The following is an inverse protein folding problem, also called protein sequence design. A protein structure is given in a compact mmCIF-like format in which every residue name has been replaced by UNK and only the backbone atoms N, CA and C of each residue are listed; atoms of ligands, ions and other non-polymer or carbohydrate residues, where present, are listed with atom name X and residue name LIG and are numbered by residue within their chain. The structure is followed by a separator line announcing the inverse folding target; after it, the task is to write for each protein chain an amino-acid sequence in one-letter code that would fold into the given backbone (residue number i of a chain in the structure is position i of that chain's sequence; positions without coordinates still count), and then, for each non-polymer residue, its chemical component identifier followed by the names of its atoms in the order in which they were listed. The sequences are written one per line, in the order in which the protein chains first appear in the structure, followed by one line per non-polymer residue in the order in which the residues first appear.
data_IF_724007691933
#
_entry.id   IF_724007691933
#
_cell.length_a   1.000
_cell.length_b   1.000
_cell.length_c   1.000
_cell.angle_alpha   90.00
_cell.angle_beta   90.00
_cell.angle_gamma   90.00
#
_symmetry.space_group_name_H-M   'P 1'
#
loop_
_entity.id
_entity.type
_entity.pdbx_description
1 polymer ?
#
# COMPACT_ATOMS: atom_id res chain seq x y z
N UNK A 1 7.94 2.31 7.29
CA UNK A 1 8.24 2.19 5.76
C UNK A 1 7.86 0.59 5.43
N UNK A 2 7.35 0.88 4.15
CA UNK A 2 6.97 -0.93 3.25
C UNK A 2 7.59 -1.07 2.13
N UNK A 3 7.43 -2.39 1.83
CA UNK A 3 8.52 -3.21 0.92
C UNK A 3 7.48 -4.11 0.05
N UNK A 4 7.83 -3.84 -1.31
CA UNK A 4 7.01 -4.66 -2.47
C UNK A 4 7.91 -5.86 -2.41
N UNK A 5 7.63 -7.09 -2.57
CA UNK A 5 8.16 -7.99 -2.83
C UNK A 5 7.65 -9.61 -2.89
N UNK A 6 8.15 -10.23 -4.07
CA UNK A 6 7.78 -11.34 -4.35
C UNK A 6 7.51 -12.59 -3.43
N UNK A 7 6.49 -13.38 -2.61
CA UNK A 7 6.38 -13.71 -1.83
C UNK A 7 6.10 -15.45 -2.02
N UNK A 8 7.30 -16.11 -1.90
CA UNK A 8 7.41 -17.36 -2.71
C UNK A 8 6.50 -18.36 -2.09
N UNK A 9 5.96 -18.20 -0.86
CA UNK A 9 4.79 -19.34 -0.09
C UNK A 9 3.30 -18.78 -1.13
N UNK A 10 3.10 -17.90 -1.40
CA UNK A 10 2.13 -17.44 -1.96
C UNK A 10 2.04 -17.27 -3.34
N UNK A 11 3.31 -17.23 -4.39
CA UNK A 11 3.81 -17.18 -6.10
C UNK A 11 2.55 -15.78 -6.37
N UNK A 12 2.72 -14.65 -5.36
CA UNK A 12 2.58 -13.20 -5.59
C UNK A 12 2.91 -12.19 -4.83
N UNK A 13 2.63 -10.74 -5.65
CA UNK A 13 3.23 -9.70 -5.21
C UNK A 13 2.77 -9.19 -3.79
N UNK A 14 3.41 -9.28 -2.80
CA UNK A 14 2.90 -8.23 -1.48
C UNK A 14 3.75 -7.67 -0.66
N UNK A 15 2.67 -6.62 -0.14
CA UNK A 15 3.24 -5.66 0.90
C UNK A 15 4.09 -6.24 2.20
N UNK A 16 5.08 -5.79 2.60
CA UNK A 16 5.68 -6.12 4.37
C UNK A 16 5.90 -5.06 5.03
N UNK A 17 5.48 -4.59 5.91
CA UNK A 17 6.00 -3.73 6.81
C UNK A 17 7.27 -4.08 7.46
N UNK A 18 8.32 -2.99 6.80
CA UNK A 18 9.88 -3.28 7.19
C UNK A 18 10.20 -3.15 8.75
N UNK A 19 9.56 -2.87 9.31
CA UNK A 19 9.81 -2.34 11.07
C UNK A 19 9.29 -4.11 11.24
N UNK A 20 8.82 -5.04 11.13
CA UNK A 20 7.98 -6.25 11.61
C UNK A 20 9.34 -7.41 10.58
N UNK A 21 10.72 -7.12 9.45
CA UNK A 21 10.94 -7.87 8.98
C UNK A 21 12.53 -7.60 9.91
N UNK A 22 13.24 -9.07 10.33
CA UNK A 22 14.43 -9.61 10.80
C UNK A 22 15.38 -9.75 9.75
N UNK A 23 16.46 -8.91 9.32
CA UNK A 23 17.20 -9.38 8.66
C UNK A 23 18.09 -10.86 8.77
N UNK A 24 17.92 -11.98 7.51
CA UNK A 24 18.73 -12.98 8.69
C UNK A 24 19.81 -13.63 7.53
N UNK A 25 21.12 -12.58 7.31
CA UNK A 25 22.17 -12.58 6.52
C UNK A 25 23.01 -14.45 6.56
N UNK A 26 23.51 -14.94 5.46
CA UNK A 26 23.54 -13.88 4.28
C UNK A 26 22.14 -13.93 3.72
N UNK A 27 22.19 -12.89 2.60
CA UNK A 27 21.11 -12.70 2.37
C UNK A 27 20.96 -13.49 0.80
N UNK A 28 20.22 -14.66 0.65
CA UNK A 28 19.66 -15.85 0.08
C UNK A 28 20.03 -15.70 -1.38
N UNK A 29 19.66 -16.34 -1.95
CA UNK A 29 20.59 -17.00 -3.06
C UNK A 29 19.96 -15.70 -4.12
N UNK A 30 20.81 -15.52 -5.55
CA UNK A 30 20.22 -15.23 -6.54
C UNK A 30 18.96 -14.85 -6.69
N UNK A 31 17.95 -14.20 -7.52
CA UNK A 31 16.96 -14.39 -7.70
C UNK A 31 16.50 -13.49 -9.43
N UNK A 32 16.30 -14.53 -10.65
CA UNK A 32 15.38 -13.54 -11.78
C UNK A 32 14.27 -12.22 -11.68
N UNK A 33 14.94 -11.24 -11.62
CA UNK A 33 13.99 -10.40 -11.50
C UNK A 33 12.22 -10.43 -12.13
N UNK A 34 11.38 -9.83 -11.12
CA UNK A 34 10.47 -10.11 -11.45
C UNK A 34 9.95 -8.65 -12.06
N UNK A 35 8.58 -8.41 -13.38
CA UNK A 35 8.22 -7.42 -13.54
C UNK A 35 7.15 -7.19 -12.03
N UNK A 36 7.00 -5.74 -11.75
CA UNK A 36 6.60 -4.85 -10.63
C UNK A 36 5.13 -5.01 -10.83
N UNK A 37 4.29 -5.12 -9.93
CA UNK A 37 2.50 -5.22 -9.73
C UNK A 37 2.20 -3.89 -10.20
N UNK A 38 2.97 -3.43 -10.55
CA UNK A 38 2.07 -1.93 -10.97
C UNK A 38 3.58 -0.92 -11.02
N UNK A 39 3.10 0.02 -11.89
CA UNK A 39 4.24 1.38 -13.04
C UNK A 39 3.92 2.40 -11.36
N UNK A 40 3.43 2.44 -10.65
CA UNK A 40 3.22 3.11 -9.28
C UNK A 40 3.48 2.22 -8.66
N UNK A 41 4.19 2.20 -7.68
CA UNK A 41 4.37 1.09 -6.32
C UNK A 41 4.03 1.79 -5.05
N UNK A 42 4.03 2.97 -4.79
CA UNK A 42 3.25 3.74 -3.90
C UNK A 42 1.83 3.88 -3.82
N UNK A 43 1.21 4.14 -4.95
CA UNK A 43 -0.10 3.42 -5.09
C UNK A 43 -0.62 2.32 -4.71
N UNK A 44 -0.15 1.20 -4.97
CA UNK A 44 -0.01 -0.10 -4.83
C UNK A 44 0.08 -0.29 -3.66
N UNK A 45 1.05 0.16 -2.80
CA UNK A 45 1.31 -0.02 -1.36
C UNK A 45 -0.11 0.35 -0.70
N UNK A 46 -0.34 1.60 -0.81
CA UNK A 46 -1.17 2.38 0.33
C UNK A 46 -2.57 1.90 -0.60
N UNK A 47 -3.19 1.06 -1.58
CA UNK A 47 -4.53 -0.12 -1.50
C UNK A 47 -3.96 -0.67 -1.00
N UNK A 48 -3.00 -2.06 -1.40
CA UNK A 48 -2.85 -3.02 -0.22
C UNK A 48 -2.70 -2.67 1.15
N UNK A 49 -2.14 -1.72 1.83
CA UNK A 49 -2.20 -1.40 3.12
C UNK A 49 -3.79 -0.95 3.76
N UNK A 50 -4.22 -0.26 2.95
CA UNK A 50 -5.66 0.23 3.76
C UNK A 50 -6.81 0.21 3.33
N UNK A 51 -6.21 -0.65 2.08
CA UNK A 51 -7.70 -1.69 1.46
C UNK A 51 -7.97 -3.00 1.72
N UNK A 52 -6.89 -3.68 1.61
CA UNK A 52 -7.08 -5.47 1.07
C UNK A 52 -6.88 -6.03 2.80
N UNK A 53 -6.26 -5.17 3.63
CA UNK A 53 -6.12 -5.48 5.07
C UNK A 53 -7.38 -5.81 5.89
N UNK A 54 -8.26 -5.09 5.57
CA UNK A 54 -9.65 -4.97 6.15
C UNK A 54 -10.83 -5.91 5.80
N UNK A 55 -11.49 -6.71 6.47
CA UNK A 55 -12.32 -7.85 5.61
C UNK A 55 -13.69 -6.98 5.22
N UNK A 56 -14.14 -5.83 5.36
CA UNK A 56 -14.66 -4.46 5.18
C UNK A 56 -14.05 -2.95 4.53
N UNK A 57 -15.11 -3.40 3.42
CA UNK A 57 -14.62 -1.94 2.73
C UNK A 57 -15.84 -1.04 2.72
N UNK A 58 -15.11 0.74 2.78
CA UNK A 58 -16.68 1.30 2.34
C UNK A 58 -16.09 2.59 1.96
N UNK A 59 -16.90 2.65 0.70
CA UNK A 59 -16.63 4.45 0.37
C UNK A 59 -17.08 5.75 1.28
N UNK A 60 -16.60 6.35 1.51
CA UNK A 60 -17.16 7.40 2.02
C UNK A 60 -16.89 8.89 1.89
N UNK A 61 -17.69 9.46 1.55
CA UNK A 61 -17.97 11.07 1.03
C UNK A 61 -16.71 11.84 2.29
N UNK A 62 -16.37 12.65 2.39
CA UNK A 62 -15.82 13.74 2.91
C UNK A 62 -15.78 14.61 2.29
N UNK A 63 -16.72 15.68 3.54
CA UNK A 63 -17.08 17.00 3.04
C UNK A 63 -16.04 17.99 3.74
N UNK A 64 -14.94 17.71 2.87
CA UNK A 64 -13.79 18.38 2.91
C UNK A 64 -12.87 18.47 1.34
N UNK A 65 -12.36 19.73 1.28
CA UNK A 65 -11.34 19.80 -0.19
C UNK A 65 -10.31 18.88 0.37
N UNK A 66 -10.00 18.21 -0.58
CA UNK A 66 -9.01 16.30 -0.19
C UNK A 66 -7.57 17.52 -0.11
N UNK A 67 -7.04 18.67 -0.06
CA UNK A 67 -6.11 19.15 0.56
C UNK A 67 -6.21 19.03 2.12
N UNK A 68 -7.28 19.71 2.59
CA UNK A 68 -7.32 19.73 3.92
C UNK A 68 -7.75 18.35 4.73
N UNK A 69 -8.21 17.25 3.79
CA UNK A 69 -8.65 16.16 4.27
C UNK A 69 -7.19 15.09 4.50
N UNK A 70 -6.51 15.05 3.52
CA UNK A 70 -5.24 14.68 3.48
C UNK A 70 -4.58 14.89 4.63
N UNK A 71 -4.81 16.17 5.17
CA UNK A 71 -3.89 16.21 6.52
C UNK A 71 -3.97 15.85 7.85
N UNK A 72 -5.62 15.21 7.93
CA UNK A 72 -6.29 14.81 8.87
C UNK A 72 -5.99 12.80 8.92
N UNK A 73 -6.21 12.64 7.60
CA UNK A 73 -6.41 11.21 6.99
C UNK A 73 -5.40 10.53 6.86
N UNK A 74 -4.42 9.74 7.47
CA UNK A 74 -3.29 8.71 7.35
C UNK A 74 -3.90 7.98 5.64
N UNK A 75 -2.62 8.09 4.92
CA UNK A 75 -2.56 7.65 3.83
C UNK A 75 -2.97 6.14 4.07
N UNK A 76 -2.67 4.94 5.15
CA UNK A 76 -2.80 3.86 5.79
C UNK A 76 -3.85 3.82 6.46
N UNK A 77 -5.22 4.70 6.13
CA UNK A 77 -6.35 4.84 6.70
C UNK A 77 -7.56 4.44 5.19
N UNK A 78 -6.84 4.94 4.34
CA UNK A 78 -7.66 4.75 3.19
C UNK A 78 -6.96 5.60 1.85
N UNK A 79 -7.51 5.30 -0.09
CA UNK A 79 -7.03 6.34 -0.83
C UNK A 79 -8.42 7.37 -0.28
N UNK A 80 -7.98 8.67 -0.98
CA UNK A 80 -8.33 10.13 -0.92
C UNK A 80 -8.82 10.23 -2.66
N UNK A 81 -9.53 10.16 -3.25
CA UNK A 81 -9.77 10.93 -4.38
C UNK A 81 -10.91 12.08 -4.50
N UNK A 82 -10.89 13.23 -5.19
CA UNK A 82 -11.66 14.31 -5.13
C UNK A 82 -12.74 13.87 -5.96
N UNK A 83 -13.63 14.42 -5.53
CA UNK A 83 -15.26 14.03 -5.79
C UNK A 83 -15.77 15.69 -6.82
N UNK A 84 -15.17 16.55 -6.50
CA UNK A 84 -15.32 17.73 -6.68
C UNK A 84 -14.37 18.77 -5.94
N UNK A 85 -14.65 19.89 -6.75
CA UNK A 85 -13.58 21.39 -6.31
C UNK A 85 -13.29 21.32 -4.32
N UNK A 86 -14.74 20.92 -4.02
CA UNK A 86 -14.79 21.49 -2.67
C UNK A 86 -15.38 19.62 -1.87
N UNK A 87 -14.85 18.71 -2.17
CA UNK A 87 -15.33 17.35 -1.48
C UNK A 87 -14.47 16.44 -2.58
#
# INVERSE_FOLDING_TARGET
WYLVAWDLDREDWRTFRVDRITPTPPHGPRFTPRPPPADDLAAYVSEGVAVSAYATRAVLLVKAPLTEAAQHISPSAGVLEPVDAQT
#
